data_IF_861644348071
#
_entry.id   IF_861644348071
#
_cell.length_a   1.000
_cell.length_b   1.000
_cell.length_c   1.000
_cell.angle_alpha   90.00
_cell.angle_beta   90.00
_cell.angle_gamma   90.00
#
_symmetry.space_group_name_H-M   'P 1'
#
loop_
_entity.id
_entity.type
_entity.pdbx_description
1 polymer ?
#
# COMPACT_ATOMS: atom_id res chain seq x y z
N UNK A 1 -4.09 -11.02 2.64
CA UNK A 1 -3.70 -10.14 4.20
C UNK A 1 -2.51 -11.24 5.04
N UNK A 2 -2.60 -12.29 4.75
CA UNK A 2 -1.97 -13.17 5.69
C UNK A 2 -0.57 -13.02 5.89
N UNK A 3 0.31 -13.05 4.53
CA UNK A 3 1.41 -12.93 3.99
C UNK A 3 2.00 -11.28 3.95
N UNK A 4 1.52 -10.48 4.03
CA UNK A 4 1.80 -9.24 4.77
C UNK A 4 2.03 -8.83 5.97
N UNK A 5 1.56 -9.42 6.70
CA UNK A 5 1.57 -9.72 8.50
C UNK A 5 2.72 -10.62 8.87
N UNK A 6 2.81 -11.70 7.91
CA UNK A 6 3.85 -12.21 8.61
C UNK A 6 5.47 -11.69 7.99
N UNK A 7 5.43 -11.37 6.90
CA UNK A 7 6.47 -9.63 6.50
C UNK A 7 6.75 -9.27 7.53
N UNK A 8 5.66 -8.05 7.98
CA UNK A 8 5.57 -7.17 8.98
C UNK A 8 5.87 -7.82 10.05
N UNK A 9 5.97 -8.97 10.31
CA UNK A 9 6.04 -9.23 11.89
C UNK A 9 7.64 -9.79 11.98
N UNK A 10 8.15 -10.35 10.93
CA UNK A 10 9.48 -10.72 10.53
C UNK A 10 10.43 -9.30 10.81
N UNK A 11 9.99 -8.42 10.11
CA UNK A 11 10.58 -6.92 10.07
C UNK A 11 10.89 -6.53 11.35
N UNK A 12 9.29 -6.50 11.96
CA UNK A 12 9.71 -6.20 13.38
C UNK A 12 10.85 -7.01 14.29
N UNK A 13 10.54 -7.88 14.04
CA UNK A 13 11.79 -9.00 15.19
C UNK A 13 13.19 -8.98 14.20
N UNK A 14 13.11 -8.25 13.30
CA UNK A 14 14.29 -8.22 12.77
C UNK A 14 14.93 -9.51 12.45
N UNK A 15 14.35 -10.10 11.67
CA UNK A 15 14.32 -11.67 11.68
C UNK A 15 14.92 -11.36 9.95
N UNK A 16 13.98 -10.79 8.96
CA UNK A 16 14.34 -10.57 7.51
C UNK A 16 14.34 -8.95 7.13
N UNK A 17 14.65 -8.62 5.82
CA UNK A 17 14.33 -7.93 5.37
C UNK A 17 15.46 -6.89 5.56
N UNK A 18 15.72 -5.66 4.80
CA UNK A 18 16.70 -4.50 5.10
C UNK A 18 16.61 -3.43 6.22
N UNK A 19 17.28 -2.92 7.26
CA UNK A 19 17.11 -1.94 8.09
C UNK A 19 15.82 -0.77 7.93
N UNK A 20 16.07 -0.41 6.97
CA UNK A 20 15.30 0.52 6.21
C UNK A 20 13.90 -0.76 6.33
N UNK A 21 13.18 -1.16 5.52
CA UNK A 21 12.47 -2.11 5.75
C UNK A 21 11.81 -2.20 7.39
N UNK A 22 12.75 -2.62 8.09
CA UNK A 22 12.33 -2.85 9.75
C UNK A 22 12.46 -1.56 10.59
N UNK A 23 12.67 -0.54 10.04
CA UNK A 23 12.56 0.96 10.97
C UNK A 23 11.12 1.37 10.02
N UNK A 24 10.68 0.59 8.90
CA UNK A 24 9.00 0.81 8.74
C UNK A 24 8.50 0.30 10.06
N UNK A 25 9.16 -1.31 10.30
CA UNK A 25 8.23 -1.66 10.41
C UNK A 25 7.64 -1.48 12.24
N UNK A 26 8.40 -0.94 12.89
CA UNK A 26 8.81 -0.96 14.34
C UNK A 26 7.96 0.18 14.09
N UNK A 27 7.38 0.09 15.84
CA UNK A 27 5.97 0.26 16.83
C UNK A 27 4.56 0.20 16.04
N UNK A 28 4.58 -0.38 14.84
CA UNK A 28 3.14 -0.64 14.38
C UNK A 28 2.59 -1.39 15.04
N UNK A 29 1.36 -1.27 15.90
CA UNK A 29 0.43 -1.93 16.42
C UNK A 29 -0.23 -2.80 15.42
N UNK A 30 0.09 -4.45 14.90
CA UNK A 30 -0.77 -5.32 14.70
C UNK A 30 -2.23 -5.24 14.38
N UNK A 31 -2.51 -5.09 15.89
CA UNK A 31 -4.11 -5.45 15.66
C UNK A 31 -4.93 -4.35 15.64
N UNK A 32 -4.55 -3.49 15.76
CA UNK A 32 -5.10 -2.06 15.41
C UNK A 32 -4.70 -1.79 14.15
N UNK A 33 -3.56 -2.20 13.65
CA UNK A 33 -3.78 -1.89 11.73
C UNK A 33 -4.76 -2.80 11.15
N UNK A 34 -5.40 -4.33 11.87
CA UNK A 34 -6.01 -5.44 10.83
C UNK A 34 -7.33 -4.67 11.15
N UNK A 35 -8.09 -3.87 12.27
CA UNK A 35 -9.08 -3.78 12.70
C UNK A 35 -9.09 -2.03 11.95
N UNK A 36 -8.28 -1.29 11.51
CA UNK A 36 -8.33 0.07 10.48
C UNK A 36 -8.51 -0.92 9.35
N UNK A 37 -7.72 -1.57 8.95
CA UNK A 37 -7.89 -2.22 7.33
C UNK A 37 -9.52 -2.79 7.24
N UNK A 38 -9.90 -3.62 8.18
CA UNK A 38 -11.07 -4.51 8.14
C UNK A 38 -12.13 -3.15 7.66
N UNK A 39 -11.83 -2.27 9.03
CA UNK A 39 -13.36 -1.17 8.96
C UNK A 39 -13.72 -0.12 7.62
N UNK A 40 -12.37 -0.13 7.07
CA UNK A 40 -11.99 0.25 5.89
C UNK A 40 -12.43 0.29 4.43
N UNK A 41 -12.27 -1.60 4.62
CA UNK A 41 -12.49 -2.02 3.48
C UNK A 41 -14.06 -3.26 3.14
N UNK A 42 -14.80 -2.91 4.46
CA UNK A 42 -15.72 -3.30 4.88
C UNK A 42 -16.92 -2.19 4.50
N UNK A 43 -16.17 -0.76 4.34
CA UNK A 43 -17.13 0.57 4.54
C UNK A 43 -17.26 0.91 2.86
N UNK A 44 -17.52 1.72 2.42
CA UNK A 44 -18.02 2.09 1.04
C UNK A 44 -16.48 2.88 0.88
N UNK A 45 -16.38 3.48 -0.62
CA UNK A 45 -15.63 4.31 -0.82
C UNK A 45 -14.98 5.50 -0.06
N UNK A 46 -15.70 6.10 0.64
CA UNK A 46 -15.37 7.26 1.60
C UNK A 46 -14.89 6.66 2.74
N UNK A 47 -15.21 5.35 3.12
CA UNK A 47 -14.71 4.99 4.68
C UNK A 47 -13.48 5.55 4.98
N UNK A 48 -13.30 5.91 6.63
CA UNK A 48 -12.38 6.86 6.61
C UNK A 48 -12.54 6.01 8.21
N UNK A 49 -11.25 5.99 8.96
CA UNK A 49 -10.78 6.10 10.09
C UNK A 49 -10.26 7.01 10.74
N UNK A 50 -9.84 7.27 11.99
CA UNK A 50 -9.43 8.42 12.95
C UNK A 50 -8.68 7.73 14.19
N UNK A 51 -7.94 8.46 14.83
CA UNK A 51 -6.56 8.48 15.88
C UNK A 51 -6.23 7.04 15.22
N UNK A 52 -5.87 6.38 16.71
CA UNK A 52 -4.60 4.86 16.90
C UNK A 52 -5.08 4.59 15.31
N UNK A 53 -6.56 4.29 14.74
CA UNK A 53 -6.19 3.41 13.97
C UNK A 53 -5.95 4.07 12.19
N UNK A 54 -6.07 5.30 12.14
CA UNK A 54 -5.44 6.21 11.07
C UNK A 54 -4.24 6.26 10.82
N UNK A 55 -3.34 6.43 12.12
CA UNK A 55 -2.16 6.24 12.15
C UNK A 55 -1.25 4.96 11.93
N UNK A 56 -1.68 3.82 12.17
CA UNK A 56 -1.78 2.32 12.69
C UNK A 56 -1.73 2.10 10.77
N UNK A 57 -3.08 2.47 10.41
CA UNK A 57 -3.21 2.29 8.67
C UNK A 57 -2.29 3.17 7.67
N UNK A 58 -1.73 3.88 7.81
CA UNK A 58 -0.96 5.08 7.92
C UNK A 58 0.41 3.85 7.57
N UNK A 59 1.04 3.86 8.57
CA UNK A 59 2.29 2.87 8.80
C UNK A 59 2.02 1.95 8.45
N UNK A 60 1.03 1.30 8.78
CA UNK A 60 1.04 -0.25 7.41
C UNK A 60 1.14 0.21 6.25
N UNK A 61 0.53 1.34 5.41
CA UNK A 61 1.10 1.64 4.23
C UNK A 61 2.17 1.70 3.81
N UNK A 62 2.87 3.05 4.53
CA UNK A 62 4.22 2.86 4.20
C UNK A 62 5.66 1.97 4.53
N UNK A 63 5.22 0.80 5.47
CA UNK A 63 5.87 -0.44 5.58
C UNK A 63 5.58 -1.11 4.33
N UNK A 64 4.39 -1.08 3.19
CA UNK A 64 3.92 -1.89 2.43
C UNK A 64 4.33 -1.39 1.18
N UNK A 65 4.48 -0.11 1.22
CA UNK A 65 5.47 0.60 0.17
C UNK A 65 7.21 0.56 -0.08
N UNK A 66 7.69 0.01 1.17
CA UNK A 66 9.02 -0.75 1.13
C UNK A 66 8.60 -2.02 1.18
N UNK A 67 8.08 -2.40 1.59
CA UNK A 67 8.15 -4.52 1.18
C UNK A 67 7.97 -4.64 -0.36
N UNK A 68 7.23 -3.63 -1.23
CA UNK A 68 7.32 -3.68 -2.68
C UNK A 68 8.51 -4.13 -2.97
N UNK A 69 9.30 -3.24 -2.52
CA UNK A 69 10.97 -3.23 -3.29
C UNK A 69 11.93 -4.67 -2.72
N UNK A 70 10.85 -5.34 -1.90
CA UNK A 70 11.80 -6.80 -1.55
C UNK A 70 11.21 -8.26 -2.31
N UNK A 71 9.76 -7.40 -3.04
CA UNK A 71 9.24 -8.46 -4.00
C UNK A 71 10.79 -9.27 -4.99
N UNK A 72 10.67 -10.69 -4.88
CA UNK A 72 11.83 -11.49 -5.68
C UNK A 72 11.47 -11.42 -7.33
N UNK A 73 10.36 -10.94 -7.44
CA UNK A 73 9.77 -10.96 -9.05
C UNK A 73 9.34 -9.07 -9.00
N UNK A 74 9.76 -8.51 -9.88
CA UNK A 74 9.25 -7.21 -10.73
C UNK A 74 7.88 -7.95 -11.16
N UNK A 75 6.71 -6.46 -10.12
CA UNK A 75 5.44 -6.68 -11.00
C UNK A 75 4.98 -6.56 -12.29
N UNK A 76 4.27 -7.32 -13.01
CA UNK A 76 3.43 -6.91 -13.84
C UNK A 76 3.45 -5.29 -13.61
N UNK A 77 3.13 -4.87 -15.46
CA UNK A 77 3.08 -2.95 -16.19
C UNK A 77 1.41 -2.63 -14.69
N UNK A 78 0.49 -3.74 -15.49
CA UNK A 78 -1.12 -3.31 -14.46
C UNK A 78 -0.89 -3.44 -13.10
N UNK A 79 -0.08 -4.05 -12.64
CA UNK A 79 0.34 -4.12 -11.03
C UNK A 79 0.85 -2.82 -10.83
N UNK A 80 2.10 -2.96 -11.33
CA UNK A 80 2.47 -1.83 -11.22
C UNK A 80 1.84 0.05 -11.25
N UNK A 81 0.48 -0.15 -12.15
CA UNK A 81 -0.24 1.52 -12.26
C UNK A 81 -1.27 1.13 -11.15
N UNK A 82 -1.44 0.11 -10.54
CA UNK A 82 -2.42 -0.28 -9.56
C UNK A 82 -1.75 0.25 -8.46
N UNK A 83 -0.72 -0.13 -8.18
CA UNK A 83 0.15 0.71 -6.90
C UNK A 83 0.50 2.13 -7.07
N UNK A 84 0.65 2.03 -8.26
CA UNK A 84 0.76 3.89 -8.37
C UNK A 84 -0.58 4.45 -8.33
N UNK A 85 -1.84 4.07 -8.72
CA UNK A 85 -2.70 4.65 -8.50
C UNK A 85 -3.08 4.76 -7.50
N UNK A 86 -3.51 3.77 -6.07
CA UNK A 86 -3.70 3.63 -4.96
C UNK A 86 -2.42 4.66 -3.74
N UNK A 87 -1.28 4.48 -4.29
CA UNK A 87 0.10 5.60 -3.57
C UNK A 87 -0.27 6.73 -3.50
N UNK A 88 -0.97 7.12 -5.01
CA UNK A 88 -0.75 8.87 -5.22
C UNK A 88 -1.86 9.01 -4.50
N UNK A 89 -3.59 8.08 -4.33
CA UNK A 89 -4.26 8.62 -3.81
C UNK A 89 -4.21 8.68 -1.83
N UNK A 90 -3.35 7.16 -1.53
CA UNK A 90 -3.32 7.41 -0.06
C UNK A 90 -2.32 8.27 0.62
N UNK A 91 -1.67 9.03 -0.39
CA UNK A 91 -0.90 10.35 -0.09
C UNK A 91 -2.11 11.75 -0.24
N UNK A 92 -3.08 11.50 -0.88
CA UNK A 92 -3.93 12.63 -1.04
C UNK A 92 -3.62 13.51 -2.12
N UNK A 93 -2.81 13.08 -3.20
CA UNK A 93 -2.32 13.97 -4.25
C UNK A 93 -3.41 14.14 -5.18
N UNK A 94 -3.56 15.50 -5.46
CA UNK A 94 -4.36 15.46 -7.02
C UNK A 94 -3.52 15.73 -8.21
N UNK A 95 -3.39 14.33 -9.28
CA UNK A 95 -2.69 14.76 -10.18
C UNK A 95 -3.10 15.60 -11.35
N UNK A 96 -2.11 16.55 -12.27
CA UNK A 96 -2.59 16.91 -13.45
C UNK A 96 -2.53 16.01 -14.69
N UNK A 97 -3.27 16.59 -15.41
CA UNK A 97 -3.33 15.33 -16.83
C UNK A 97 -2.55 15.78 -17.68
N UNK A 98 -1.44 14.56 -18.11
CA UNK A 98 -0.63 15.03 -18.86
C UNK A 98 -0.94 14.94 -20.42
N UNK A 99 0.54 15.75 -20.46
CA UNK A 99 0.42 16.03 -22.38
C UNK A 99 -0.18 15.08 -23.27
N UNK A 100 -0.64 15.40 -24.66
CA UNK A 100 -1.03 14.56 -25.66
C UNK A 100 0.07 13.07 -26.20
N UNK A 101 1.52 13.46 -25.66
CA UNK A 101 2.18 12.67 -26.50
C UNK A 101 3.22 11.92 -25.29
N UNK A 102 2.65 12.34 -23.73
CA UNK A 102 2.56 11.51 -22.73
C UNK A 102 2.03 10.00 -22.99
N UNK A 103 2.37 9.39 -23.86
CA UNK A 103 1.80 7.88 -22.82
C UNK A 103 2.01 7.36 -21.69
N UNK A 104 3.15 6.95 -21.09
CA UNK A 104 3.60 6.61 -19.93
C UNK A 104 2.70 7.55 -18.71
N UNK A 105 2.71 8.74 -19.44
CA UNK A 105 2.29 9.73 -17.83
C UNK A 105 0.94 9.33 -17.92
N UNK A 106 -0.05 9.72 -19.31
CA UNK A 106 -1.40 8.96 -19.15
C UNK A 106 -2.09 7.88 -18.78
N UNK A 107 -1.15 6.33 -19.08
CA UNK A 107 -1.49 5.43 -18.60
C UNK A 107 -1.34 5.88 -16.47
N UNK A 108 -0.26 6.23 -16.18
CA UNK A 108 0.01 6.88 -14.70
C UNK A 108 -1.48 7.51 -13.85
N UNK A 109 -1.44 8.39 -14.56
CA UNK A 109 -2.47 9.22 -14.73
C UNK A 109 -4.42 8.80 -14.87
N UNK A 110 -4.18 7.75 -15.63
CA UNK A 110 -5.75 7.02 -15.66
C UNK A 110 -5.67 6.26 -14.59
N UNK A 111 -4.54 5.35 -14.37
CA UNK A 111 -4.89 4.19 -12.91
C UNK A 111 -5.73 5.35 -11.61
N UNK A 112 -4.60 6.50 -11.47
CA UNK A 112 -5.00 7.27 -10.22
C UNK A 112 -6.45 7.63 -10.52
N UNK A 113 -6.44 8.17 -11.62
CA UNK A 113 -8.10 8.53 -12.19
C UNK A 113 -9.18 8.12 -11.77
N UNK A 114 -8.50 6.97 -11.82
CA UNK A 114 -9.95 5.67 -11.82
C UNK A 114 -10.07 5.09 -10.66
N UNK A 115 -9.45 6.09 -9.43
CA UNK A 115 -9.50 5.40 -7.99
C UNK A 115 -9.72 6.71 -7.13
N UNK A 116 -9.75 8.01 -8.25
CA UNK A 116 -9.74 9.37 -7.59
C UNK A 116 -10.82 9.79 -6.10
N UNK A 117 -11.49 9.11 -6.62
CA UNK A 117 -13.14 9.28 -6.00
C UNK A 117 -12.90 8.41 -4.42
N UNK A 118 -12.23 7.52 -3.97
CA UNK A 118 -11.69 6.93 -2.76
C UNK A 118 -11.42 7.90 -1.77
N UNK A 119 -11.85 7.39 -0.40
CA UNK A 119 -11.19 8.28 0.68
C UNK A 119 -9.30 7.60 0.92
N UNK A 120 -8.66 8.27 1.10
CA UNK A 120 -7.01 8.07 1.33
C UNK A 120 -6.24 7.03 1.78
N UNK A 121 -7.31 6.68 3.16
CA UNK A 121 -7.49 5.60 3.66
C UNK A 121 -8.29 4.37 3.19
N UNK A 122 -8.83 4.78 2.32
CA UNK A 122 -9.62 3.69 1.70
C UNK A 122 -8.11 2.72 0.76
N UNK A 123 -7.62 4.21 -0.02
CA UNK A 123 -6.21 3.80 -1.19
C UNK A 123 -5.37 2.74 -0.45
N UNK A 124 -5.05 3.82 1.09
CA UNK A 124 -4.13 2.97 1.99
C UNK A 124 -4.72 1.68 2.28
N UNK A 125 -5.22 1.26 2.75
CA UNK A 125 -6.29 -0.38 3.18
C UNK A 125 -6.00 -1.18 1.28
N UNK A 126 -6.43 -0.62 0.26
CA UNK A 126 -6.31 -1.10 -0.97
C UNK A 126 -4.63 -1.81 -0.99
N UNK A 127 -3.95 -0.41 -0.99
CA UNK A 127 -2.90 -1.20 -1.59
C UNK A 127 -2.04 -1.63 -0.40
N UNK A 128 -2.07 -2.00 0.73
CA UNK A 128 -1.83 -3.33 1.60
C UNK A 128 -2.51 -4.63 1.02
N UNK A 129 -3.53 -4.43 0.53
CA UNK A 129 -4.13 -5.61 0.01
C UNK A 129 -3.32 -5.92 -1.15
N UNK A 130 -3.13 -5.51 -1.82
CA UNK A 130 -2.79 -5.97 -3.50
C UNK A 130 -1.34 -5.63 -3.16
N UNK A 131 -0.18 -5.21 -2.22
CA UNK A 131 0.89 -5.54 -1.66
C UNK A 131 0.97 -6.84 -1.18
N UNK A 132 0.04 -7.68 -0.52
CA UNK A 132 -0.34 -8.82 0.19
C UNK A 132 -0.18 -10.11 -0.62
N UNK A 133 -1.07 -9.43 -1.70
CA UNK A 133 -1.12 -10.30 -2.67
C UNK A 133 0.01 -10.76 -3.45
N UNK A 134 0.47 -9.56 -4.14
CA UNK A 134 1.92 -9.80 -4.47
C UNK A 134 3.00 -10.32 -4.17
N UNK A 135 3.17 -10.25 -2.40
CA UNK A 135 4.24 -11.16 -1.73
C UNK A 135 3.55 -12.71 -1.57
N UNK A 136 2.29 -13.35 -1.68
CA UNK A 136 2.19 -14.24 -1.86
C UNK A 136 2.46 -15.02 -3.40
N UNK A 137 2.36 -13.95 -4.15
CA UNK A 137 2.57 -14.87 -5.57
C UNK A 137 4.08 -14.36 -6.33
N UNK A 138 5.17 -13.62 -5.87
CA UNK A 138 6.18 -13.04 -6.17
C UNK A 138 7.06 -13.67 -4.94
N UNK A 139 6.95 -13.81 -3.27
CA UNK A 139 7.89 -13.97 -2.54
C UNK A 139 8.96 -12.38 -2.45
N UNK A 140 9.40 -12.70 -1.30
CA UNK A 140 10.00 -11.72 -0.87
C UNK A 140 11.69 -11.96 -1.19
N UNK A 141 12.55 -11.12 -0.93
CA UNK A 141 14.27 -11.58 -0.82
C UNK A 141 14.15 -11.14 0.55
N UNK A 142 15.25 -12.03 1.16
CA UNK A 142 15.48 -12.01 2.69
C UNK A 142 16.46 -10.71 3.02
#
# INVERSE_FOLDING_TARGET
MSDFYTALSAAQNKAQYTPAVQSKAEGIDVDTLKVAIDLVLGGDDSASVQGAQADALKAGFLFAAELVNMLEKKPTNDELLKLYGYFKQANGETLEQPGMFDLKGKAKYNAWKAINTISAQKAQAEYVTLVSGLVKSYGTQE
#
